data_IF_859588781345
#
_entry.id   IF_859588781345
#
_cell.length_a   1.000
_cell.length_b   1.000
_cell.length_c   1.000
_cell.angle_alpha   90.00
_cell.angle_beta   90.00
_cell.angle_gamma   90.00
#
_symmetry.space_group_name_H-M   'P 1'
#
loop_
_entity.id
_entity.type
_entity.pdbx_description
1 polymer ?
#
# COMPACT_ATOMS: atom_id res chain seq x y z
N UNK A 1 -9.28 -14.12 -10.78
CA UNK A 1 -9.79 -14.99 -9.75
C UNK A 1 -9.26 -14.27 -8.32
N UNK A 2 -10.10 -14.36 -7.47
CA UNK A 2 -9.88 -13.63 -6.26
C UNK A 2 -9.58 -14.51 -5.07
N UNK A 3 -7.98 -14.24 -4.44
CA UNK A 3 -8.07 -14.85 -3.17
C UNK A 3 -7.48 -13.99 -1.85
N UNK A 4 -8.14 -14.79 -0.80
CA UNK A 4 -7.25 -14.62 0.26
C UNK A 4 -5.66 -14.77 0.38
N UNK A 5 -4.95 -13.67 0.85
CA UNK A 5 -3.54 -14.53 0.92
C UNK A 5 -2.98 -14.67 2.18
N UNK A 6 -3.05 -13.11 3.11
CA UNK A 6 -3.35 -13.18 4.72
C UNK A 6 -4.04 -12.47 4.66
N UNK A 7 -4.92 -12.56 6.51
CA UNK A 7 -5.97 -12.12 6.62
C UNK A 7 -6.10 -10.63 6.58
N UNK A 8 -7.78 -10.49 5.81
CA UNK A 8 -8.54 -8.98 5.40
C UNK A 8 -7.54 -9.08 4.21
N UNK A 9 -6.74 -9.35 3.36
CA UNK A 9 -6.28 -8.82 2.18
C UNK A 9 -6.96 -9.55 0.95
N UNK A 10 -6.49 -9.08 -0.20
CA UNK A 10 -7.39 -9.11 -1.34
C UNK A 10 -6.22 -9.45 -2.86
N UNK A 11 -6.15 -10.37 -3.06
CA UNK A 11 -5.16 -10.78 -4.04
C UNK A 11 -5.59 -10.68 -5.63
N UNK A 12 -5.12 -10.42 -6.45
CA UNK A 12 -5.39 -10.65 -7.73
C UNK A 12 -3.89 -10.21 -8.90
N UNK A 13 -4.32 -10.84 -9.92
CA UNK A 13 -3.24 -10.77 -11.27
C UNK A 13 -3.66 -10.28 -12.29
N UNK A 14 -4.90 -9.39 -11.99
CA UNK A 14 -5.19 -8.12 -12.93
C UNK A 14 -5.25 -6.98 -12.35
N UNK A 15 -4.38 -5.50 -12.76
CA UNK A 15 -4.07 -4.32 -12.71
C UNK A 15 -5.43 -3.44 -12.17
N UNK A 16 -6.04 -4.13 -13.40
CA UNK A 16 -7.26 -2.84 -14.16
C UNK A 16 -8.31 -3.19 -12.71
N UNK A 17 -8.69 -4.44 -12.46
CA UNK A 17 -9.18 -4.59 -11.08
C UNK A 17 -8.98 -4.73 -10.28
N UNK A 18 -7.78 -4.62 -9.51
CA UNK A 18 -7.35 -4.21 -8.65
C UNK A 18 -7.65 -2.71 -8.21
N UNK A 19 -6.79 -2.03 -9.71
CA UNK A 19 -7.22 -0.27 -9.16
C UNK A 19 -8.74 0.12 -9.02
N UNK A 20 -9.79 -0.61 -10.17
CA UNK A 20 -10.90 0.00 -9.75
C UNK A 20 -11.62 -0.62 -8.71
N UNK A 21 -11.12 -1.29 -8.20
CA UNK A 21 -11.63 -2.19 -6.60
C UNK A 21 -11.14 -1.05 -5.55
N UNK A 22 -9.66 -1.15 -5.31
CA UNK A 22 -9.20 -0.09 -4.58
C UNK A 22 -10.01 1.53 -4.58
N UNK A 23 -10.55 2.01 -6.09
CA UNK A 23 -10.57 3.47 -6.01
C UNK A 23 -11.84 3.07 -5.98
N UNK A 24 -12.85 2.26 -5.63
CA UNK A 24 -14.41 2.14 -5.20
C UNK A 24 -14.53 2.29 -3.46
N UNK A 25 -13.18 1.17 -2.87
CA UNK A 25 -13.20 1.70 -1.22
C UNK A 25 -12.74 2.76 -1.40
N UNK A 26 -11.69 3.57 -1.77
CA UNK A 26 -10.94 4.59 -1.69
C UNK A 26 -12.18 5.88 -1.76
N UNK A 27 -12.92 5.64 -2.18
CA UNK A 27 -14.38 6.74 -2.55
C UNK A 27 -15.63 6.78 -1.87
N UNK A 28 -15.48 5.21 -1.73
CA UNK A 28 -16.59 4.80 -0.89
C UNK A 28 -16.75 4.58 1.22
N UNK A 29 -15.64 4.83 1.16
CA UNK A 29 -15.22 4.08 2.43
C UNK A 29 -14.50 5.69 3.69
N UNK A 30 -14.64 5.38 4.77
CA UNK A 30 -13.57 6.45 5.56
C UNK A 30 -11.83 5.72 5.88
N UNK A 31 -12.19 4.25 5.52
CA UNK A 31 -10.91 3.64 6.01
C UNK A 31 -10.01 3.99 5.30
N UNK A 32 -8.10 3.89 5.62
CA UNK A 32 -6.85 3.93 4.90
C UNK A 32 -7.15 2.18 4.44
N UNK A 33 -6.95 2.54 2.84
CA UNK A 33 -6.45 1.21 1.45
C UNK A 33 -5.19 1.56 1.27
N UNK A 34 -4.84 0.49 0.99
CA UNK A 34 -3.23 0.42 0.45
C UNK A 34 -3.35 -0.96 -1.04
N UNK A 35 -2.98 -0.25 -2.36
CA UNK A 35 -2.77 -1.29 -2.71
C UNK A 35 -1.19 -1.03 -3.19
N UNK A 36 -0.74 -2.87 -3.38
CA UNK A 36 0.95 -3.04 -3.62
C UNK A 36 0.67 -3.83 -4.60
N UNK A 37 1.60 -3.58 -5.76
CA UNK A 37 1.93 -4.40 -7.08
C UNK A 37 3.55 -4.66 -6.53
N UNK A 38 3.28 -6.54 -6.51
CA UNK A 38 4.17 -7.54 -6.04
C UNK A 38 5.11 -7.97 -7.07
N UNK A 39 6.29 -8.01 -7.30
CA UNK A 39 7.14 -8.93 -8.58
C UNK A 39 7.90 -10.27 -7.67
N UNK A 40 7.97 -11.38 -8.04
CA UNK A 40 8.46 -12.25 -8.13
C UNK A 40 9.38 -12.94 -9.22
N UNK A 41 10.28 -12.85 -9.98
CA UNK A 41 10.56 -13.51 -11.40
C UNK A 41 9.68 -12.74 -12.13
N UNK A 42 8.94 -13.80 -12.75
CA UNK A 42 7.52 -13.48 -14.05
C UNK A 42 6.40 -13.00 -13.40
N UNK A 43 6.05 -13.54 -11.72
CA UNK A 43 4.68 -13.69 -11.67
C UNK A 43 4.68 -11.95 -10.94
N UNK A 44 3.40 -11.60 -11.49
CA UNK A 44 3.33 -10.49 -11.22
C UNK A 44 1.61 -10.37 -9.89
N UNK A 45 1.94 -9.56 -8.80
CA UNK A 45 0.27 -9.77 -8.37
C UNK A 45 -0.28 -8.37 -7.77
N UNK A 46 -1.18 -8.25 -7.52
CA UNK A 46 -1.62 -6.91 -6.57
C UNK A 46 -2.47 -7.01 -5.46
N UNK A 47 -2.27 -6.57 -4.14
CA UNK A 47 -1.94 -6.83 -2.90
C UNK A 47 -2.49 -5.69 -2.59
N UNK A 48 -4.60 -5.91 -2.22
CA UNK A 48 -5.49 -4.82 -1.58
C UNK A 48 -5.37 -5.15 -0.36
N UNK A 49 -4.96 -4.55 0.77
CA UNK A 49 -5.10 -4.51 1.85
C UNK A 49 -5.54 -3.26 2.94
N UNK A 50 -5.85 -3.35 3.81
CA UNK A 50 -5.89 -1.82 4.70
C UNK A 50 -5.15 -2.10 6.21
N UNK A 51 -4.68 -0.69 6.48
CA UNK A 51 -3.88 -0.95 7.44
C UNK A 51 -4.13 -0.33 9.11
N UNK A 52 -5.86 -1.22 8.98
CA UNK A 52 -6.57 -0.85 10.63
C UNK A 52 -5.86 -1.65 11.31
N UNK A 53 -5.39 -1.32 12.73
CA UNK A 53 -4.57 -1.37 13.28
C UNK A 53 -5.49 -1.80 14.78
N UNK A 54 -6.35 -2.64 14.78
CA UNK A 54 -7.19 -3.09 15.77
C UNK A 54 -7.07 -4.16 16.58
N UNK A 55 -5.19 -4.67 16.12
CA UNK A 55 -4.55 -6.01 16.80
C UNK A 55 -5.13 -7.21 16.61
N UNK A 56 -5.58 -7.38 15.42
CA UNK A 56 -5.73 -8.70 14.70
C UNK A 56 -5.45 -8.47 13.27
N UNK A 57 -5.86 -7.14 12.34
CA UNK A 57 -4.89 -6.92 11.42
C UNK A 57 -3.21 -6.73 10.97
N UNK A 58 -2.21 -7.21 10.29
CA UNK A 58 -0.85 -7.44 10.55
C UNK A 58 -1.08 -6.00 9.85
N UNK A 59 0.14 -5.19 10.61
CA UNK A 59 0.42 -3.42 9.29
C UNK A 59 0.98 -4.13 8.34
N UNK A 60 0.77 -2.49 7.83
CA UNK A 60 1.53 -2.63 6.52
C UNK A 60 3.09 -3.00 6.59
N UNK A 61 3.90 -3.17 7.55
CA UNK A 61 4.93 -3.68 7.91
C UNK A 61 5.20 -5.47 8.14
N UNK A 62 3.96 -6.00 8.49
CA UNK A 62 4.51 -6.94 9.13
C UNK A 62 3.64 -7.90 7.47
N UNK A 63 3.10 -7.28 6.93
CA UNK A 63 2.96 -7.36 4.95
C UNK A 63 3.83 -7.75 4.23
N UNK A 64 4.62 -6.36 4.22
CA UNK A 64 5.98 -6.36 3.57
C UNK A 64 7.23 -7.57 4.39
N UNK A 65 7.50 -7.70 5.45
CA UNK A 65 7.97 -8.48 6.17
C UNK A 65 7.84 -10.10 5.26
N UNK A 66 6.51 -10.47 5.30
CA UNK A 66 6.09 -11.49 4.99
C UNK A 66 6.07 -11.60 3.29
N UNK A 67 6.07 -10.49 2.61
CA UNK A 67 6.13 -10.37 1.05
C UNK A 67 8.13 -10.40 1.00
N UNK A 68 8.82 -9.97 1.82
CA UNK A 68 9.98 -10.13 1.71
C UNK A 68 10.83 -11.26 1.84
N UNK A 69 10.38 -12.26 2.82
CA UNK A 69 10.64 -13.07 3.08
C UNK A 69 10.10 -14.36 1.91
N UNK A 70 9.11 -14.52 1.52
CA UNK A 70 8.81 -14.90 0.26
C UNK A 70 9.24 -14.63 -1.29
N UNK A 71 10.11 -13.82 -1.16
CA UNK A 71 10.78 -13.41 -2.20
C UNK A 71 10.16 -12.53 -2.94
N UNK A 72 9.04 -11.88 -2.80
CA UNK A 72 8.29 -10.59 -3.45
C UNK A 72 8.85 -9.43 -3.21
N UNK A 73 9.21 -8.57 -4.29
CA UNK A 73 9.47 -7.33 -4.61
C UNK A 73 8.30 -6.00 -4.81
N UNK A 74 8.16 -5.19 -3.77
CA UNK A 74 7.32 -4.14 -3.85
C UNK A 74 7.80 -3.24 -5.46
N UNK A 75 7.07 -3.39 -6.45
CA UNK A 75 7.62 -2.34 -7.41
C UNK A 75 6.62 -1.44 -7.29
N UNK A 76 5.28 -1.32 -7.06
CA UNK A 76 4.55 -0.24 -6.25
C UNK A 76 3.71 0.16 -5.26
N UNK A 77 3.15 1.25 -4.54
CA UNK A 77 2.58 0.96 -3.65
C UNK A 77 1.57 2.16 -3.46
N UNK A 78 0.34 1.96 -3.06
CA UNK A 78 -0.62 2.87 -3.36
C UNK A 78 -1.78 3.26 -2.17
N UNK A 79 -1.66 3.90 -1.50
CA UNK A 79 -2.50 4.37 -0.35
C UNK A 79 -3.11 5.55 -0.78
N UNK A 80 -4.74 5.13 0.26
CA UNK A 80 -5.87 6.39 0.07
C UNK A 80 -5.54 7.45 1.65
N UNK A 81 -6.12 8.25 1.23
CA UNK A 81 -5.93 9.51 2.75
C UNK A 81 -7.52 9.86 2.77
N UNK A 82 -8.34 9.05 3.67
CA UNK A 82 -9.58 8.99 3.69
C UNK A 82 -10.35 11.46 3.91
N UNK A 83 -9.23 12.00 4.43
CA UNK A 83 -9.39 13.18 4.62
C UNK A 83 -9.64 13.50 3.29
N UNK A 84 -9.10 13.27 2.17
CA UNK A 84 -8.72 13.91 1.21
C UNK A 84 -7.40 14.32 1.01
N UNK A 85 -6.24 14.68 1.82
CA UNK A 85 -5.23 15.24 1.84
C UNK A 85 -4.32 14.45 0.66
N UNK A 86 -3.84 15.29 -0.12
CA UNK A 86 -2.92 14.65 -1.54
C UNK A 86 -1.08 14.71 -0.86
N UNK A 87 -1.29 14.87 0.19
CA UNK A 87 0.48 14.93 0.81
C UNK A 87 0.59 14.07 1.72
N UNK A 88 1.71 13.44 0.90
CA UNK A 88 2.37 12.26 2.23
C UNK A 88 2.71 12.62 3.67
N UNK A 89 2.24 12.18 4.52
CA UNK A 89 2.50 11.89 6.23
C UNK A 89 4.34 12.10 6.05
N UNK A 90 4.45 12.59 7.13
CA UNK A 90 6.13 12.78 7.62
C UNK A 90 5.70 11.91 8.93
N UNK A 91 7.14 11.48 9.16
CA UNK A 91 7.52 10.89 10.89
C UNK A 91 7.18 11.80 11.72
N UNK A 92 6.09 11.25 12.51
CA UNK A 92 5.52 11.62 13.79
C UNK A 92 6.28 11.33 14.77
N UNK A 93 7.25 11.99 15.10
CA UNK A 93 8.21 11.56 16.37
C UNK A 93 7.24 10.89 17.45
N UNK A 94 6.28 11.82 17.84
CA UNK A 94 5.47 11.69 18.99
C UNK A 94 4.52 10.73 19.25
N UNK A 95 4.03 9.94 18.09
CA UNK A 95 3.43 9.05 18.39
C UNK A 95 4.12 7.81 17.97
N UNK A 96 5.28 7.50 17.18
CA UNK A 96 6.35 6.20 17.23
C UNK A 96 5.65 5.47 15.79
N UNK A 97 4.80 6.49 15.14
CA UNK A 97 4.22 5.60 13.76
C UNK A 97 4.93 6.41 12.55
N UNK A 98 5.29 5.56 11.63
CA UNK A 98 6.19 5.44 10.41
C UNK A 98 5.10 6.29 9.35
N UNK A 99 5.14 7.69 9.41
CA UNK A 99 4.35 8.13 8.34
C UNK A 99 4.68 8.19 6.45
N UNK A 100 4.18 8.51 5.78
CA UNK A 100 4.15 7.62 4.10
C UNK A 100 5.68 7.84 3.87
N UNK A 101 6.42 9.11 3.95
CA UNK A 101 7.99 9.14 3.51
C UNK A 101 8.65 8.38 4.53
N UNK A 102 8.60 7.85 5.54
CA UNK A 102 9.56 6.99 6.15
C UNK A 102 9.17 5.28 5.76
N UNK A 103 7.94 4.98 5.71
CA UNK A 103 7.83 3.59 4.66
C UNK A 103 8.10 3.62 3.79
N UNK A 104 8.14 4.70 3.00
CA UNK A 104 8.91 4.57 1.33
C UNK A 104 10.24 4.55 2.05
N UNK A 105 11.05 5.36 2.87
CA UNK A 105 12.32 5.15 2.90
C UNK A 105 12.67 3.60 3.31
N UNK A 106 11.42 2.92 4.08
CA UNK A 106 12.08 1.41 4.35
C UNK A 106 11.96 0.68 2.90
N UNK A 107 10.87 0.76 2.42
CA UNK A 107 10.94 0.23 1.09
C UNK A 107 12.25 -0.23 0.45
N UNK A 108 12.17 1.14 -0.18
CA UNK A 108 13.58 1.61 -0.77
C UNK A 108 14.48 0.87 -0.49
N UNK A 109 15.16 0.69 0.55
CA UNK A 109 16.39 -0.09 0.90
C UNK A 109 16.21 -1.75 0.28
N UNK A 110 15.10 -2.26 0.23
CA UNK A 110 15.31 -3.51 -0.63
C UNK A 110 14.40 -3.31 -1.64
N UNK A 111 13.94 -2.79 -2.05
CA UNK A 111 13.28 -2.48 -3.60
C UNK A 111 13.50 -0.95 -4.00
N UNK A 112 14.63 -0.83 -4.60
CA UNK A 112 15.07 0.54 -4.93
C UNK A 112 14.59 1.29 -5.80
N UNK A 113 13.81 0.72 -7.03
CA UNK A 113 12.72 1.12 -7.94
C UNK A 113 11.56 1.09 -7.49
N UNK A 114 10.95 1.34 -6.30
CA UNK A 114 9.61 1.12 -5.86
C UNK A 114 8.88 2.44 -6.39
N UNK A 115 7.64 2.65 -6.64
CA UNK A 115 7.10 3.68 -6.66
C UNK A 115 5.82 3.88 -5.74
N UNK A 116 5.58 5.12 -5.26
CA UNK A 116 4.95 5.55 -4.40
C UNK A 116 3.48 6.58 -4.95
N UNK A 117 2.68 6.40 -4.56
CA UNK A 117 2.09 7.22 -4.70
C UNK A 117 0.37 7.32 -3.75
N UNK A 118 -0.16 9.02 -3.12
CA UNK A 118 -1.08 9.06 -2.24
C UNK A 118 -2.30 9.34 -3.62
N UNK A 119 -3.47 8.22 -3.15
CA UNK A 119 -5.32 8.94 -3.63
C UNK A 119 -5.92 9.30 -3.17
N UNK A 120 -6.58 10.46 -3.78
CA UNK A 120 -7.35 11.08 -2.89
C UNK A 120 -8.78 11.30 -4.30
N UNK A 121 -9.61 11.55 -3.90
CA UNK A 121 -10.80 11.68 -4.60
C UNK A 121 -10.67 12.78 -5.92
N UNK A 122 -10.39 13.89 -4.87
CA UNK A 122 -10.47 15.27 -5.74
C UNK A 122 -8.63 15.39 -6.13
N UNK A 123 -7.92 14.78 -6.05
CA UNK A 123 -6.61 14.85 -6.64
C UNK A 123 -6.41 13.60 -7.70
N UNK A 124 -6.69 12.60 -7.69
CA UNK A 124 -6.34 11.16 -7.93
C UNK A 124 -5.08 10.91 -7.33
N UNK A 125 -4.12 10.11 -8.08
CA UNK A 125 -2.76 9.82 -7.57
C UNK A 125 -1.57 10.70 -7.81
N UNK A 126 -1.76 10.65 -6.78
CA UNK A 126 -0.46 11.61 -6.22
C UNK A 126 0.85 11.47 -6.05
N UNK A 127 1.82 10.97 -7.55
CA UNK A 127 2.97 10.28 -7.01
C UNK A 127 3.84 10.99 -5.70
N UNK A 128 5.02 10.58 -5.17
CA UNK A 128 5.78 10.84 -3.76
C UNK A 128 7.09 10.35 -3.95
N UNK A 129 8.37 10.70 -3.37
CA UNK A 129 9.50 10.49 -2.63
C UNK A 129 9.58 11.18 -1.40
N UNK A 130 10.35 10.04 -0.93
CA UNK A 130 10.77 10.32 0.73
C UNK A 130 11.54 11.44 0.71
N UNK A 131 12.34 12.06 -0.50
CA UNK A 131 13.84 13.07 0.02
C UNK A 131 13.33 15.04 0.22
#
# INVERSE_FOLDING_TARGET
>A
MLSERYGHNFTTTNEETAKKIFEFFANNTNVEMSLQKLERGKEVIFDLYTSHDNGQVKGRSDLNTINFDAGWKIIEDIHNHPDDNPNPSEYESNMGKAGDKQYARDVLRTCPNAIFSVYTKSHGYTPFKPN
#
